data_IF_282342556904
#
_entry.id   IF_282342556904
#
_cell.length_a   1.000
_cell.length_b   1.000
_cell.length_c   1.000
_cell.angle_alpha   90.00
_cell.angle_beta   90.00
_cell.angle_gamma   90.00
#
_symmetry.space_group_name_H-M   'P 1'
#
loop_
_entity.id
_entity.type
_entity.pdbx_description
1 polymer ?
#
# COMPACT_ATOMS: atom_id res chain seq x y z
N UNK A 1 18.51 21.21 23.08
CA UNK A 1 17.28 21.18 22.12
C UNK A 1 16.00 20.87 22.62
N UNK A 2 15.15 21.04 23.10
CA UNK A 2 13.36 20.73 23.90
C UNK A 2 12.68 20.07 22.89
N UNK A 3 12.95 20.69 21.69
CA UNK A 3 11.58 20.36 20.49
C UNK A 3 12.36 20.27 19.41
N UNK A 4 12.78 19.34 18.90
CA UNK A 4 13.09 18.87 17.51
C UNK A 4 11.76 18.89 16.83
N UNK A 5 11.45 19.09 15.77
CA UNK A 5 9.96 18.68 15.17
C UNK A 5 10.39 17.75 13.53
N UNK A 6 10.17 16.61 13.67
CA UNK A 6 10.44 15.80 12.37
C UNK A 6 9.21 16.10 11.45
N UNK A 7 9.34 16.36 10.35
CA UNK A 7 8.18 16.07 9.47
C UNK A 7 8.50 15.67 8.07
N UNK A 8 7.28 15.66 7.12
CA UNK A 8 7.83 14.31 5.76
C UNK A 8 6.92 15.41 4.80
N UNK A 9 7.23 15.11 3.65
CA UNK A 9 6.67 15.85 2.24
C UNK A 9 7.42 15.25 1.03
N UNK A 10 6.29 15.26 0.32
CA UNK A 10 6.76 14.14 -0.66
C UNK A 10 7.79 14.73 -1.95
N UNK A 11 8.72 15.69 -2.03
CA UNK A 11 8.95 16.46 -2.68
C UNK A 11 11.07 16.52 -1.92
N UNK A 12 10.98 16.45 -0.80
CA UNK A 12 12.22 16.58 0.03
C UNK A 12 12.43 15.19 1.29
N UNK A 13 11.33 14.43 1.07
CA UNK A 13 11.07 13.03 2.01
C UNK A 13 10.86 13.95 3.23
N UNK A 14 11.97 13.17 4.61
CA UNK A 14 11.39 13.39 5.86
C UNK A 14 12.49 14.27 6.05
N UNK A 15 12.18 15.50 7.45
CA UNK A 15 13.33 16.58 7.51
C UNK A 15 12.94 17.40 9.00
N UNK A 16 14.17 17.97 9.40
CA UNK A 16 13.99 18.06 10.74
C UNK A 16 14.18 19.43 10.61
N UNK A 17 12.85 19.79 11.20
CA UNK A 17 12.45 21.91 11.48
C UNK A 17 13.21 22.37 12.71
N UNK A 18 13.69 23.02 12.57
CA UNK A 18 14.61 23.63 13.68
C UNK A 18 14.30 25.12 13.36
N UNK A 19 13.75 25.73 15.27
CA UNK A 19 12.97 27.43 14.80
C UNK A 19 14.23 28.11 15.50
N UNK A 20 14.46 29.16 14.91
CA UNK A 20 15.26 29.87 14.37
C UNK A 20 16.38 30.24 15.94
N UNK A 21 14.82 30.23 17.47
CA UNK A 21 15.70 29.98 18.57
C UNK A 21 17.17 29.16 19.02
N UNK A 22 16.75 27.98 18.16
CA UNK A 22 17.56 26.73 18.14
C UNK A 22 18.81 26.25 17.05
N UNK A 23 19.14 27.57 16.24
CA UNK A 23 19.79 27.62 15.85
C UNK A 23 20.97 27.67 15.50
N UNK A 24 21.78 28.07 16.71
CA UNK A 24 22.95 27.88 17.53
C UNK A 24 23.48 26.68 17.89
N UNK A 25 22.31 25.60 17.92
CA UNK A 25 22.79 24.23 18.55
C UNK A 25 22.49 23.31 17.37
N UNK A 26 22.65 23.90 15.92
CA UNK A 26 22.46 22.60 14.98
C UNK A 26 23.85 21.97 14.76
N UNK A 27 23.77 20.85 14.56
CA UNK A 27 25.52 20.12 13.91
C UNK A 27 25.60 20.25 12.55
N UNK A 28 26.94 20.12 12.16
CA UNK A 28 27.60 20.61 11.26
C UNK A 28 27.12 19.37 10.13
N UNK A 29 26.97 18.26 10.18
CA UNK A 29 25.93 17.58 9.39
C UNK A 29 25.15 17.38 8.90
N UNK A 30 24.09 18.62 9.75
CA UNK A 30 22.76 18.68 9.16
C UNK A 30 22.93 19.91 7.67
N UNK A 31 21.91 19.53 6.81
CA UNK A 31 22.07 19.92 5.33
C UNK A 31 20.76 20.79 4.88
N UNK A 32 20.79 22.57 5.35
CA UNK A 32 20.16 22.84 5.01
C UNK A 32 19.12 23.07 3.63
N UNK A 33 18.13 22.94 4.02
CA UNK A 33 17.23 22.58 2.48
C UNK A 33 15.83 23.21 1.97
N UNK A 34 15.44 24.35 3.48
CA UNK A 34 14.65 25.22 2.62
C UNK A 34 14.35 26.18 4.27
N UNK A 35 14.30 27.31 3.95
CA UNK A 35 14.35 28.66 5.00
C UNK A 35 12.53 28.88 5.35
N UNK A 36 12.12 28.55 6.56
CA UNK A 36 11.03 29.40 7.01
C UNK A 36 10.90 30.37 7.37
N UNK A 37 9.28 30.86 7.58
CA UNK A 37 9.19 32.35 8.28
C UNK A 37 9.79 32.30 9.82
N UNK A 38 9.62 30.77 10.47
CA UNK A 38 9.83 31.52 12.03
C UNK A 38 11.25 29.89 11.87
N UNK A 39 11.64 29.64 10.66
CA UNK A 39 12.82 28.77 11.28
C UNK A 39 13.56 27.64 9.98
N UNK A 40 14.01 26.89 9.68
CA UNK A 40 14.66 26.24 8.83
C UNK A 40 14.68 24.79 8.93
N UNK A 41 14.89 24.03 7.37
CA UNK A 41 14.66 22.66 7.66
C UNK A 41 15.95 22.24 6.99
N UNK A 42 16.15 20.93 7.94
CA UNK A 42 17.47 20.33 7.42
C UNK A 42 17.41 18.78 6.98
N UNK A 43 18.11 18.54 6.70
CA UNK A 43 18.28 16.48 6.00
C UNK A 43 19.70 16.02 6.78
N UNK A 44 19.67 15.03 7.39
CA UNK A 44 20.88 14.60 8.00
C UNK A 44 21.14 13.35 7.16
N UNK A 45 22.35 12.68 6.81
CA UNK A 45 22.22 11.40 5.85
C UNK A 45 21.53 10.24 6.82
N UNK A 46 21.79 9.80 8.24
CA UNK A 46 20.89 8.31 8.40
C UNK A 46 19.27 8.69 8.17
N UNK A 47 18.94 10.24 7.85
CA UNK A 47 17.28 10.47 7.92
C UNK A 47 16.80 9.84 6.51
N UNK A 48 17.89 10.06 5.57
CA UNK A 48 17.94 9.37 4.12
C UNK A 48 17.86 8.04 4.07
N UNK A 49 18.73 7.52 4.84
CA UNK A 49 19.09 6.07 4.76
C UNK A 49 17.71 5.22 5.31
N UNK A 50 17.27 5.83 6.89
CA UNK A 50 15.71 5.49 7.24
C UNK A 50 14.68 5.53 6.56
N UNK A 51 15.16 6.90 5.54
CA UNK A 51 13.83 7.10 4.31
C UNK A 51 13.99 5.87 3.16
N UNK A 52 14.95 5.60 2.79
CA UNK A 52 15.14 4.47 2.00
C UNK A 52 14.84 2.95 2.07
N UNK A 53 14.99 2.67 3.51
CA UNK A 53 15.00 1.89 4.13
C UNK A 53 13.11 1.83 4.71
N UNK A 54 12.20 2.61 4.95
CA UNK A 54 11.36 2.44 4.46
C UNK A 54 10.17 2.77 3.57
N UNK A 55 10.81 3.29 2.53
CA UNK A 55 10.05 3.27 0.90
C UNK A 55 10.78 1.92 0.65
N UNK A 56 11.28 0.51 0.41
CA UNK A 56 11.67 -0.25 0.24
C UNK A 56 11.07 -1.22 1.15
N UNK A 57 10.50 -1.30 2.39
CA UNK A 57 9.61 -1.99 3.62
C UNK A 57 7.94 -1.81 2.80
N UNK A 58 7.97 -0.82 2.54
CA UNK A 58 6.42 -0.11 1.94
C UNK A 58 6.27 -0.69 0.66
N UNK A 59 7.39 -0.62 -0.60
CA UNK A 59 6.82 -1.70 -1.44
C UNK A 59 7.38 -3.15 -1.43
N UNK A 60 7.82 -4.01 -0.43
CA UNK A 60 7.71 -4.89 -0.18
C UNK A 60 6.37 -5.47 0.15
N UNK A 61 5.49 -4.49 1.60
CA UNK A 61 4.62 -5.04 1.85
C UNK A 61 3.28 -4.66 0.85
N UNK A 62 3.35 -3.50 0.04
CA UNK A 62 2.52 -3.72 -1.05
C UNK A 62 2.21 -4.87 -1.84
N UNK A 63 3.59 -5.20 -2.26
CA UNK A 63 3.84 -6.60 -2.85
C UNK A 63 3.12 -7.90 -2.72
N UNK A 64 3.98 -8.13 -0.83
CA UNK A 64 3.20 -9.01 -0.52
C UNK A 64 1.29 -8.98 0.08
N UNK A 65 0.63 -8.04 -0.40
CA UNK A 65 -0.69 -7.61 0.38
C UNK A 65 -0.95 -8.35 -1.04
N UNK A 66 -0.67 -7.65 -2.26
CA UNK A 66 -0.95 -8.29 -3.39
C UNK A 66 -1.33 -9.23 -3.75
N UNK A 67 0.13 -10.22 -3.43
CA UNK A 67 0.18 -11.55 -3.63
C UNK A 67 -0.84 -12.81 -2.79
N UNK A 68 -0.74 -12.10 -1.36
CA UNK A 68 -2.00 -12.50 -0.48
C UNK A 68 -3.50 -12.27 -1.03
N UNK A 69 -3.91 -11.14 -1.38
CA UNK A 69 -4.90 -10.99 -2.17
C UNK A 69 -5.61 -11.73 -3.31
N UNK A 70 -4.20 -11.57 -4.47
CA UNK A 70 -4.30 -13.09 -5.18
C UNK A 70 -4.44 -14.13 -4.75
N UNK A 71 -3.74 -14.99 -3.71
CA UNK A 71 -3.75 -16.36 -3.52
C UNK A 71 -5.50 -16.39 -2.76
N UNK A 72 -6.03 -15.40 -1.70
CA UNK A 72 -7.34 -15.38 -1.44
C UNK A 72 -7.95 -15.82 -2.18
N UNK A 73 -8.13 -14.57 -3.74
CA UNK A 73 -9.27 -14.69 -4.24
C UNK A 73 -8.94 -16.04 -5.04
N UNK A 74 -7.80 -16.70 -5.39
CA UNK A 74 -7.74 -18.19 -6.25
C UNK A 74 -8.42 -19.15 -5.05
N UNK A 75 -8.39 -19.03 -3.78
CA UNK A 75 -9.03 -19.93 -2.56
C UNK A 75 -10.61 -19.74 -2.85
N UNK A 76 -11.08 -18.18 -3.10
CA UNK A 76 -12.33 -18.44 -2.73
C UNK A 76 -12.72 -18.80 -4.51
N UNK A 77 -12.57 -18.91 -5.20
CA UNK A 77 -12.83 -19.04 -6.73
C UNK A 77 -12.87 -20.17 -6.74
N UNK A 78 -12.12 -21.04 -6.15
CA UNK A 78 -12.63 -22.52 -5.98
C UNK A 78 -13.59 -23.19 -5.44
N UNK A 79 -13.88 -22.28 -4.24
CA UNK A 79 -15.54 -22.64 -3.20
C UNK A 79 -16.35 -22.17 -4.22
N UNK A 80 -16.11 -21.04 -4.67
CA UNK A 80 -17.93 -20.31 -6.15
C UNK A 80 -17.99 -21.77 -6.26
N UNK A 81 -17.39 -22.20 -7.31
CA UNK A 81 -17.86 -23.58 -7.97
C UNK A 81 -18.86 -24.67 -6.84
N UNK A 82 -18.16 -24.45 -5.73
CA UNK A 82 -19.69 -25.75 -4.74
C UNK A 82 -20.70 -24.67 -4.30
N UNK A 83 -20.56 -23.35 -4.14
CA UNK A 83 -21.68 -22.48 -3.74
C UNK A 83 -22.66 -22.49 -5.29
N UNK A 84 -21.96 -22.76 -6.20
CA UNK A 84 -22.65 -22.19 -7.41
C UNK A 84 -23.57 -23.82 -7.60
N UNK A 85 -22.98 -25.05 -7.52
CA UNK A 85 -23.63 -26.15 -7.68
C UNK A 85 -24.91 -26.33 -6.65
N UNK A 86 -24.72 -25.95 -5.34
CA UNK A 86 -25.77 -25.96 -4.37
C UNK A 86 -26.76 -24.78 -4.76
N UNK A 87 -26.41 -23.74 -5.11
CA UNK A 87 -27.42 -22.78 -5.81
C UNK A 87 -28.19 -22.77 -6.84
N UNK A 88 -28.05 -23.92 -7.74
CA UNK A 88 -28.31 -24.47 -8.98
C UNK A 88 -29.56 -25.86 -8.80
N UNK A 89 -29.24 -26.12 -7.68
CA UNK A 89 -30.51 -27.20 -6.76
C UNK A 89 -32.15 -27.10 -6.56
N UNK A 90 -32.48 -27.40 -7.71
CA UNK A 90 -34.20 -26.80 -8.08
C UNK A 90 -34.93 -27.22 -6.76
N UNK A 91 -34.72 -26.79 -5.66
CA UNK A 91 -35.25 -26.46 -4.52
C UNK A 91 -35.11 -25.62 -3.45
N UNK A 92 -34.12 -24.79 -3.94
CA UNK A 92 -33.79 -23.33 -3.24
C UNK A 92 -35.05 -22.72 -3.70
N UNK A 93 -36.20 -21.99 -3.55
CA UNK A 93 -37.26 -21.33 -3.22
C UNK A 93 -36.72 -20.19 -2.46
N UNK A 94 -35.36 -19.25 -2.91
CA UNK A 94 -34.94 -17.56 -2.58
C UNK A 94 -34.68 -17.26 -4.04
N UNK A 95 -34.97 -15.98 -3.35
CA UNK A 95 -35.14 -14.51 -4.25
C UNK A 95 -34.33 -14.37 -5.68
N UNK A 96 -34.61 -14.31 -6.83
CA UNK A 96 -33.70 -14.05 -7.97
C UNK A 96 -32.65 -13.07 -7.94
N UNK A 97 -32.52 -12.11 -7.78
CA UNK A 97 -31.80 -11.07 -7.23
C UNK A 97 -30.31 -11.20 -6.39
N UNK A 98 -30.31 -12.12 -5.47
CA UNK A 98 -29.11 -12.24 -4.74
C UNK A 98 -28.47 -13.66 -5.62
N UNK A 99 -28.95 -14.74 -6.01
CA UNK A 99 -28.42 -15.61 -6.89
C UNK A 99 -27.51 -15.20 -8.84
N UNK A 100 -28.02 -13.60 -8.65
CA UNK A 100 -27.56 -13.10 -10.11
C UNK A 100 -26.47 -12.35 -9.81
N UNK A 101 -26.43 -11.57 -8.50
CA UNK A 101 -25.85 -10.62 -8.08
C UNK A 101 -24.36 -11.53 -7.79
N UNK A 102 -24.33 -13.18 -6.85
CA UNK A 102 -23.31 -13.55 -6.35
C UNK A 102 -22.97 -14.24 -7.57
N UNK A 103 -23.84 -14.76 -9.21
CA UNK A 103 -23.00 -15.21 -9.99
C UNK A 103 -22.20 -13.78 -10.64
N UNK A 104 -22.77 -12.91 -10.67
CA UNK A 104 -21.67 -11.76 -11.39
C UNK A 104 -20.32 -11.37 -10.65
N UNK A 105 -20.66 -11.62 -9.36
CA UNK A 105 -18.87 -11.44 -8.40
C UNK A 105 -18.21 -12.55 -8.61
N UNK A 106 -18.84 -13.34 -9.12
CA UNK A 106 -17.68 -14.87 -9.20
C UNK A 106 -17.35 -14.46 -10.56
N UNK A 107 -18.03 -14.30 -11.59
CA UNK A 107 -17.36 -14.27 -13.34
C UNK A 107 -16.65 -12.39 -12.82
N UNK A 108 -16.75 -12.34 -12.37
CA UNK A 108 -15.62 -10.84 -12.63
C UNK A 108 -14.49 -11.43 -11.70
N UNK A 109 -14.46 -12.09 -10.71
CA UNK A 109 -13.55 -12.49 -9.99
C UNK A 109 -12.09 -13.35 -10.29
N UNK A 110 -13.33 -14.60 -11.59
CA UNK A 110 -12.70 -14.94 -12.32
C UNK A 110 -11.66 -14.60 -13.46
N UNK A 111 -12.34 -13.32 -13.77
CA UNK A 111 -11.63 -13.13 -14.92
C UNK A 111 -10.69 -12.07 -14.46
N UNK A 112 -10.45 -11.44 -13.51
CA UNK A 112 -9.63 -10.54 -13.10
C UNK A 112 -8.29 -11.96 -12.42
N UNK A 113 -9.03 -13.00 -11.96
CA UNK A 113 -8.01 -14.10 -11.56
C UNK A 113 -7.32 -14.17 -13.14
N UNK A 114 -7.45 -14.57 -13.75
CA UNK A 114 -6.90 -15.15 -14.97
C UNK A 114 -6.22 -14.00 -15.67
N UNK A 115 -7.08 -12.60 -15.55
CA UNK A 115 -6.41 -11.14 -15.75
C UNK A 115 -4.70 -10.98 -15.23
N UNK A 116 -4.54 -11.57 -13.78
CA UNK A 116 -3.38 -11.23 -13.09
C UNK A 116 -2.46 -12.43 -13.44
N UNK A 117 -2.76 -13.80 -14.08
CA UNK A 117 -2.22 -14.67 -13.70
C UNK A 117 -1.30 -14.87 -15.57
N UNK A 118 -1.96 -14.03 -16.25
CA UNK A 118 -1.32 -13.74 -17.41
C UNK A 118 -0.21 -12.18 -17.46
N UNK A 119 -0.16 -11.54 -16.62
CA UNK A 119 0.35 -10.46 -16.34
C UNK A 119 1.81 -10.94 -15.37
N UNK A 120 1.60 -12.45 -14.62
CA UNK A 120 2.71 -12.84 -14.13
C UNK A 120 3.81 -13.35 -14.63
N UNK A 121 3.04 -13.94 -16.12
CA UNK A 121 3.75 -14.91 -16.66
C UNK A 121 3.85 -14.36 -18.37
N UNK A 122 4.77 -13.81 -18.42
CA UNK A 122 5.49 -13.40 -19.45
C UNK A 122 6.49 -14.51 -20.18
N UNK A 123 5.62 -15.42 -20.81
CA UNK A 123 6.46 -16.59 -21.42
C UNK A 123 7.16 -15.84 -22.77
N UNK A 124 8.89 -15.87 -22.33
CA UNK A 124 9.77 -16.10 -23.62
C UNK A 124 9.88 -14.93 -24.14
#
# INVERSE_FOLDING_TARGET
IATLKVGYNRVFGYYIEITKANMGSVPQDYIRKQTLVNGERFITPELKEMEEKILGAEEKMTALEFELFVALRKKVALRCTQIQKAAEAPGAEDDGAGTKQLRLAIDANRAHVARVAQRQNPSE
#
